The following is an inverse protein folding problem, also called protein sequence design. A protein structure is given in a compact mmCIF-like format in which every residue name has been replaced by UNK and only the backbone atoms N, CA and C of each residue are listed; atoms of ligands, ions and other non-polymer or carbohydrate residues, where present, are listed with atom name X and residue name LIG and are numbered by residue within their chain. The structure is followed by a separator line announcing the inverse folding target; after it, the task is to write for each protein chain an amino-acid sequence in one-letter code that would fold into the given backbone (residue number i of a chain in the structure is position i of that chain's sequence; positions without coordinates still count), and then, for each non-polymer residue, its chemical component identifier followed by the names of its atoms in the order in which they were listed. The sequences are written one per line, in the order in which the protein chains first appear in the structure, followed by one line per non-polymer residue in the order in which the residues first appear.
data_IF_454687966830
#
_entry.id   IF_454687966830
#
_cell.length_a   1.000
_cell.length_b   1.000
_cell.length_c   1.000
_cell.angle_alpha   90.00
_cell.angle_beta   90.00
_cell.angle_gamma   90.00
#
_symmetry.space_group_name_H-M   'P 1'
#
loop_
_entity.id
_entity.type
_entity.pdbx_description
1 polymer ?
#
# COMPACT_ATOMS: atom_id res chain seq x y z
N UNK A 1 -21.25 -16.18 -26.03
CA UNK A 1 -20.23 -16.99 -24.53
C UNK A 1 -20.44 -18.34 -24.11
N UNK A 2 -19.09 -18.95 -24.00
CA UNK A 2 -19.04 -20.43 -23.73
C UNK A 2 -20.51 -20.55 -22.11
N UNK A 3 -20.66 -21.86 -22.22
CA UNK A 3 -21.46 -22.01 -21.53
C UNK A 3 -20.25 -22.40 -19.70
N UNK A 4 -21.23 -22.25 -18.42
CA UNK A 4 -20.12 -22.17 -17.52
C UNK A 4 -19.67 -23.33 -17.11
N UNK A 5 -18.51 -23.98 -16.61
CA UNK A 5 -18.26 -25.28 -15.94
C UNK A 5 -19.28 -25.32 -15.19
N UNK A 6 -19.33 -24.49 -13.73
CA UNK A 6 -20.10 -25.07 -12.74
C UNK A 6 -20.92 -23.92 -12.27
N UNK A 7 -22.05 -24.57 -11.73
CA UNK A 7 -23.14 -23.70 -11.72
C UNK A 7 -23.33 -24.32 -9.77
N UNK A 8 -23.94 -23.09 -9.22
CA UNK A 8 -24.72 -23.76 -7.71
C UNK A 8 -26.18 -23.04 -7.52
N UNK A 9 -27.29 -23.58 -7.65
CA UNK A 9 -28.00 -22.91 -7.43
C UNK A 9 -28.85 -23.18 -6.04
N UNK A 10 -28.97 -22.16 -5.30
CA UNK A 10 -30.25 -22.35 -4.11
C UNK A 10 -30.78 -20.95 -3.64
N UNK A 11 -32.09 -21.31 -2.96
CA UNK A 11 -32.59 -20.24 -2.50
C UNK A 11 -32.23 -19.78 -1.33
N UNK A 12 -32.26 -18.30 -0.70
CA UNK A 12 -31.56 -17.89 0.63
C UNK A 12 -33.04 -16.71 0.86
N UNK A 13 -32.87 -16.56 2.32
CA UNK A 13 -33.78 -15.50 3.34
C UNK A 13 -33.04 -14.29 2.26
N UNK A 14 -34.06 -13.34 2.07
CA UNK A 14 -33.81 -12.20 1.84
C UNK A 14 -33.28 -11.20 2.73
N UNK A 15 -32.16 -10.62 2.51
CA UNK A 15 -31.27 -10.23 3.66
C UNK A 15 -31.84 -8.54 3.56
N UNK A 16 -32.78 -8.12 2.54
CA UNK A 16 -33.15 -6.29 2.39
C UNK A 16 -34.84 -6.26 3.18
N UNK A 17 -35.32 -7.30 3.06
CA UNK A 17 -36.94 -7.72 3.88
C UNK A 17 -36.73 -8.39 5.16
N UNK A 18 -35.47 -9.20 5.35
CA UNK A 18 -35.53 -10.41 6.20
C UNK A 18 -36.63 -11.14 6.61
N UNK A 19 -36.63 -11.53 4.59
CA UNK A 19 -37.48 -12.94 4.24
C UNK A 19 -39.09 -12.54 4.79
N UNK A 20 -39.29 -11.27 4.84
CA UNK A 20 -41.38 -11.09 5.02
C UNK A 20 -41.86 -10.91 3.83
N UNK A 21 -40.81 -10.35 2.67
CA UNK A 21 -40.86 -10.02 1.57
C UNK A 21 -41.58 -8.41 1.78
N UNK A 22 -41.28 -7.73 2.82
CA UNK A 22 -42.13 -6.07 2.96
C UNK A 22 -41.04 -5.77 3.35
N UNK A 23 -40.74 -4.17 2.83
CA UNK A 23 -39.79 -3.48 3.38
C UNK A 23 -40.03 -2.42 4.28
N UNK A 24 -39.82 -2.00 5.26
CA UNK A 24 -39.84 -0.91 6.10
C UNK A 24 -38.61 -0.13 5.93
N UNK A 25 -39.06 1.29 5.38
CA UNK A 25 -37.60 1.86 5.31
C UNK A 25 -37.99 3.57 5.90
N UNK A 26 -37.12 4.46 5.88
CA UNK A 26 -37.49 5.54 7.01
C UNK A 26 -39.00 6.13 6.06
N UNK A 27 -38.96 6.43 5.01
CA UNK A 27 -40.67 6.85 4.78
C UNK A 27 -41.84 6.16 5.45
N UNK A 28 -41.91 4.73 5.42
CA UNK A 28 -43.14 4.19 6.19
C UNK A 28 -43.32 4.10 7.44
N UNK A 29 -44.56 4.86 7.59
CA UNK A 29 -44.78 4.70 8.91
C UNK A 29 -45.87 3.80 9.07
N UNK A 30 -46.89 4.06 10.63
CA UNK A 30 -48.25 3.87 10.86
C UNK A 30 -48.35 2.64 10.72
N UNK A 31 -47.52 1.36 10.40
CA UNK A 31 -48.00 0.27 10.34
C UNK A 31 -48.06 0.10 8.51
N UNK A 32 -47.57 1.40 7.42
CA UNK A 32 -47.68 1.23 6.21
C UNK A 32 -45.81 0.13 6.02
N UNK A 33 -45.81 -0.76 5.09
CA UNK A 33 -44.85 -1.36 4.27
C UNK A 33 -45.34 -1.03 3.10
N UNK A 34 -43.63 -1.70 2.13
CA UNK A 34 -43.53 -1.77 0.81
C UNK A 34 -43.36 -3.34 0.20
N UNK A 35 -43.47 -3.44 -1.32
CA UNK A 35 -43.45 -4.46 -1.65
C UNK A 35 -41.66 -4.76 -1.58
N UNK A 36 -41.22 -5.38 -0.97
CA UNK A 36 -39.67 -5.55 -1.07
C UNK A 36 -39.06 -5.68 -2.93
N UNK A 37 -38.54 -4.78 -3.35
CA UNK A 37 -38.02 -4.39 -4.53
C UNK A 37 -37.12 -5.30 -5.32
N UNK A 38 -36.05 -6.37 -4.12
CA UNK A 38 -35.13 -7.16 -3.84
C UNK A 38 -36.21 -8.82 -4.28
N UNK A 39 -36.83 -9.12 -3.78
CA UNK A 39 -37.57 -10.17 -3.28
C UNK A 39 -39.15 -10.55 -4.19
N UNK A 40 -38.93 -9.11 -4.74
CA UNK A 40 -40.58 -9.13 -5.17
C UNK A 40 -41.97 -9.44 -4.21
N UNK A 41 -41.67 -9.23 -2.93
CA UNK A 41 -42.56 -10.05 -2.18
C UNK A 41 -42.23 -11.52 -1.85
N UNK A 42 -41.80 -12.25 -2.09
CA UNK A 42 -41.84 -13.76 -1.79
C UNK A 42 -41.01 -13.74 -0.41
N UNK A 43 -40.05 -13.15 -0.05
CA UNK A 43 -39.22 -13.11 1.33
C UNK A 43 -37.88 -14.11 0.93
N UNK A 44 -37.89 -14.78 -0.44
CA UNK A 44 -36.60 -15.17 -0.92
C UNK A 44 -36.58 -14.92 -1.96
N UNK A 45 -34.92 -15.44 -2.24
CA UNK A 45 -33.83 -14.63 -3.48
C UNK A 45 -33.68 -15.89 -4.00
N UNK A 46 -33.62 -16.33 -4.77
CA UNK A 46 -32.94 -17.49 -5.52
C UNK A 46 -31.80 -17.17 -6.39
N UNK A 47 -30.43 -17.36 -5.99
CA UNK A 47 -29.07 -17.19 -6.32
C UNK A 47 -28.56 -18.03 -6.78
N UNK A 48 -28.22 -18.12 -8.44
CA UNK A 48 -27.00 -18.59 -9.37
C UNK A 48 -26.17 -18.18 -9.63
N UNK A 49 -25.21 -18.83 -8.74
CA UNK A 49 -23.67 -18.32 -9.20
C UNK A 49 -23.57 -19.52 -10.42
N UNK A 50 -22.77 -18.89 -11.52
CA UNK A 50 -22.00 -19.03 -12.02
C UNK A 50 -20.45 -19.06 -12.28
N UNK A 51 -19.91 -20.09 -12.19
CA UNK A 51 -18.33 -19.81 -12.62
C UNK A 51 -17.39 -21.17 -13.26
N UNK A 52 -16.54 -20.46 -13.96
CA UNK A 52 -15.25 -21.20 -14.42
C UNK A 52 -14.52 -21.55 -13.98
N UNK A 53 -13.68 -22.54 -13.83
CA UNK A 53 -12.56 -22.47 -12.92
C UNK A 53 -11.18 -22.04 -13.36
N UNK A 54 -10.47 -21.10 -12.30
CA UNK A 54 -9.49 -20.68 -12.91
C UNK A 54 -8.19 -21.22 -13.34
N UNK A 55 -7.81 -21.30 -14.39
CA UNK A 55 -6.96 -22.13 -15.10
C UNK A 55 -5.74 -21.06 -15.22
N UNK A 56 -5.90 -19.69 -15.40
CA UNK A 56 -4.31 -18.79 -15.87
C UNK A 56 -5.29 -17.35 -15.70
N UNK A 57 -4.40 -16.47 -15.56
CA UNK A 57 -4.91 -14.72 -15.82
C UNK A 57 -4.51 -14.69 -17.23
N UNK A 58 -5.87 -14.35 -17.66
CA UNK A 58 -6.42 -13.73 -19.08
C UNK A 58 -5.26 -12.76 -19.96
N UNK A 59 -4.56 -12.54 -20.76
CA UNK A 59 -4.14 -11.75 -21.52
C UNK A 59 -4.83 -10.43 -21.93
N UNK A 60 -4.90 -8.90 -20.97
CA UNK A 60 -5.07 -7.95 -21.84
C UNK A 60 -4.27 -7.29 -22.62
N UNK A 61 -3.98 -7.09 -23.66
CA UNK A 61 -3.29 -6.69 -24.55
C UNK A 61 -3.75 -4.78 -24.79
N UNK A 62 -4.74 -4.91 -24.05
CA UNK A 62 -5.22 -3.23 -24.28
C UNK A 62 -4.60 -2.50 -22.81
N UNK A 63 -4.16 -3.26 -22.17
CA UNK A 63 -3.58 -2.73 -20.65
C UNK A 63 -2.15 -2.72 -20.55
N UNK A 64 -1.64 -1.21 -20.71
CA UNK A 64 0.00 -1.26 -20.96
C UNK A 64 0.40 -1.41 -19.28
N UNK A 65 -0.17 -0.82 -18.23
CA UNK A 65 0.66 -0.37 -17.15
C UNK A 65 -0.55 -1.23 -16.04
N UNK A 66 0.03 -1.14 -14.51
CA UNK A 66 -0.82 -1.59 -13.29
C UNK A 66 -0.37 -0.86 -11.98
N UNK A 67 -1.44 -0.36 -11.98
CA UNK A 67 -1.32 0.54 -10.26
C UNK A 67 -1.99 -0.33 -8.94
N UNK A 68 -1.82 -0.51 -8.05
CA UNK A 68 -1.64 -0.81 -6.74
C UNK A 68 -2.95 -1.01 -6.38
N UNK A 69 -3.25 0.67 -6.37
CA UNK A 69 -5.05 0.60 -6.09
C UNK A 69 -4.78 2.40 -6.92
N UNK A 70 -6.32 2.68 -6.77
CA UNK A 70 -6.94 4.11 -7.06
C UNK A 70 -7.42 4.83 -6.24
N UNK A 71 -7.22 5.99 -5.51
CA UNK A 71 -7.88 6.50 -4.32
C UNK A 71 -8.72 7.98 -5.03
N UNK A 72 -9.12 7.68 -6.40
CA UNK A 72 -10.23 8.00 -6.40
C UNK A 72 -9.50 9.33 -7.71
N UNK A 73 -8.64 8.98 -8.51
CA UNK A 73 -7.82 10.28 -9.41
C UNK A 73 -8.61 9.28 -10.89
N UNK A 74 -8.44 10.31 -11.68
CA UNK A 74 -8.36 10.09 -13.04
C UNK A 74 -6.57 9.81 -13.09
N UNK A 75 -7.06 8.38 -14.23
CA UNK A 75 -5.57 7.47 -14.59
C UNK A 75 -5.40 7.38 -16.40
N UNK A 76 -4.59 7.91 -16.89
CA UNK A 76 -4.17 7.72 -18.20
C UNK A 76 -3.76 9.14 -19.07
N UNK A 77 -3.67 8.64 -20.38
CA UNK A 77 -2.18 9.73 -20.90
C UNK A 77 -3.05 10.97 -20.96
N UNK A 78 -2.82 11.81 -20.90
CA UNK A 78 -3.20 13.35 -21.30
C UNK A 78 -2.36 14.07 -20.84
N UNK A 79 -2.43 15.47 -21.50
CA UNK A 79 -1.81 16.81 -21.19
C UNK A 79 -0.61 17.02 -20.37
N UNK A 80 0.68 16.44 -20.59
CA UNK A 80 1.92 16.61 -19.42
C UNK A 80 1.92 15.62 -18.53
N UNK A 81 1.12 14.42 -19.06
CA UNK A 81 0.59 12.97 -18.22
C UNK A 81 0.95 11.72 -18.91
N UNK A 82 2.08 10.96 -18.57
CA UNK A 82 1.85 9.55 -18.61
C UNK A 82 1.44 8.90 -18.02
N UNK A 83 1.11 7.40 -18.35
CA UNK A 83 1.27 6.18 -17.34
C UNK A 83 2.03 6.78 -16.52
N UNK A 84 3.56 6.27 -16.53
CA UNK A 84 4.42 6.40 -15.60
C UNK A 84 4.22 7.57 -14.63
N UNK A 85 3.67 8.56 -15.16
CA UNK A 85 3.93 9.60 -13.79
C UNK A 85 2.68 9.39 -13.07
N UNK A 86 1.93 8.40 -12.83
CA UNK A 86 1.64 7.80 -11.59
C UNK A 86 1.87 6.26 -10.94
N UNK A 87 3.23 6.42 -10.67
CA UNK A 87 3.71 5.30 -10.35
C UNK A 87 3.74 4.27 -11.19
N UNK A 88 3.22 2.75 -10.09
CA UNK A 88 2.84 1.81 -10.81
C UNK A 88 3.73 0.87 -11.79
N UNK A 89 3.63 -0.54 -12.23
CA UNK A 89 4.08 -0.92 -12.74
C UNK A 89 4.40 -1.49 -14.11
N UNK A 90 4.84 -1.94 -15.52
CA UNK A 90 4.29 -2.34 -16.36
C UNK A 90 3.65 -3.42 -16.49
N UNK A 91 2.85 -3.74 -17.36
CA UNK A 91 1.83 -5.27 -17.65
C UNK A 91 2.96 -6.05 -17.22
N UNK A 92 3.50 -6.17 -17.88
CA UNK A 92 4.83 -7.40 -18.29
C UNK A 92 5.17 -7.30 -16.92
N UNK A 93 5.89 -6.15 -16.20
CA UNK A 93 6.32 -6.79 -14.98
C UNK A 93 5.76 -7.35 -14.01
N UNK A 94 4.00 -6.50 -13.75
CA UNK A 94 2.78 -6.88 -13.19
C UNK A 94 2.94 -8.93 -13.11
N UNK A 95 2.67 -9.13 -14.58
CA UNK A 95 2.66 -10.33 -15.12
C UNK A 95 3.70 -11.27 -14.55
N UNK A 96 4.48 -10.87 -14.65
CA UNK A 96 5.98 -11.81 -14.04
C UNK A 96 6.38 -11.90 -12.64
N UNK A 97 5.13 -11.13 -11.92
CA UNK A 97 4.96 -11.58 -10.48
C UNK A 97 5.26 -10.11 -9.96
N UNK A 98 6.16 -9.38 -10.39
CA UNK A 98 6.67 -8.00 -9.39
C UNK A 98 6.03 -7.63 -8.63
N UNK A 99 6.17 -7.47 -7.37
CA UNK A 99 5.87 -6.87 -6.32
C UNK A 99 5.77 -5.55 -6.41
N UNK A 100 4.65 -4.23 -5.73
CA UNK A 100 4.79 -3.17 -5.61
C UNK A 100 5.49 -2.88 -4.83
N UNK A 101 6.49 -2.43 -4.93
CA UNK A 101 7.42 -1.75 -4.07
C UNK A 101 7.05 -0.44 -3.58
N UNK A 102 8.31 -0.14 -2.48
CA UNK A 102 8.10 1.53 -2.07
C UNK A 102 8.79 2.20 -3.54
N UNK A 103 8.07 3.44 -3.71
CA UNK A 103 7.98 4.05 -5.27
C UNK A 103 7.88 3.94 -6.12
N UNK A 104 6.86 2.98 -6.23
CA UNK A 104 5.56 2.39 -7.06
C UNK A 104 4.35 3.26 -6.97
N UNK A 105 4.20 4.15 -5.73
CA UNK A 105 2.98 4.74 -5.28
C UNK A 105 2.95 6.02 -6.38
N UNK A 106 1.23 6.56 -6.59
CA UNK A 106 1.46 8.05 -7.23
C UNK A 106 1.72 9.06 -6.46
N UNK A 107 2.25 9.14 -6.04
CA UNK A 107 3.26 10.22 -5.15
C UNK A 107 3.28 11.41 -5.70
N UNK A 108 3.23 11.59 -6.87
CA UNK A 108 3.16 13.14 -7.53
C UNK A 108 1.51 13.42 -7.74
N UNK A 109 0.06 12.67 -7.44
CA UNK A 109 -0.83 12.66 -7.38
C UNK A 109 -1.54 12.36 -6.68
N UNK A 110 -1.05 11.88 -5.55
CA UNK A 110 -1.88 11.26 -3.86
C UNK A 110 -1.39 11.81 -2.55
N UNK A 111 -1.80 11.74 -1.80
CA UNK A 111 -1.38 12.17 -0.62
C UNK A 111 -0.90 10.43 -0.17
N UNK A 112 0.01 10.35 0.97
CA UNK A 112 0.24 8.92 1.49
C UNK A 112 -0.91 8.18 2.12
N UNK A 113 -1.60 9.54 3.23
CA UNK A 113 -2.63 9.33 3.59
C UNK A 113 -3.96 8.44 3.00
N UNK A 114 -4.37 8.92 1.85
CA UNK A 114 -5.37 8.07 0.73
C UNK A 114 -4.40 7.07 -0.12
N UNK A 115 -3.85 7.07 -0.52
CA UNK A 115 -3.10 5.97 -1.05
C UNK A 115 -2.91 4.92 0.09
N UNK A 116 -2.46 4.70 1.18
CA UNK A 116 -2.62 3.32 2.09
C UNK A 116 -4.23 3.31 2.66
N UNK A 117 -4.90 4.49 2.71
CA UNK A 117 -6.21 4.17 2.89
C UNK A 117 -6.79 3.07 2.20
N UNK A 118 -6.64 2.98 0.41
CA UNK A 118 -6.73 2.35 -0.17
C UNK A 118 -5.79 0.94 -0.89
N UNK A 119 -5.00 1.12 -0.28
CA UNK A 119 -3.94 -0.04 -0.23
C UNK A 119 -3.96 -1.13 0.71
N UNK A 120 -3.88 -0.19 2.26
CA UNK A 120 -4.18 -1.07 3.58
C UNK A 120 -4.45 -0.20 4.49
N UNK A 121 -5.77 0.03 5.10
CA UNK A 121 -6.38 0.95 5.74
C UNK A 121 -5.23 0.45 7.45
N UNK A 122 -4.20 -0.17 7.96
CA UNK A 122 -3.76 -0.27 8.38
C UNK A 122 -2.04 0.47 8.48
N UNK A 123 -1.98 1.17 7.91
CA UNK A 123 -0.59 1.29 6.86
C UNK A 123 -1.54 2.62 6.61
N UNK A 124 -2.17 3.36 7.06
CA UNK A 124 -2.67 4.65 6.93
C UNK A 124 -1.64 5.65 7.69
N UNK A 125 -1.28 6.68 7.74
CA UNK A 125 -0.44 7.43 8.47
C UNK A 125 -1.82 8.05 9.52
N UNK A 126 -1.99 7.76 10.55
CA UNK A 126 -2.26 8.58 11.49
C UNK A 126 -1.97 9.75 12.11
N UNK A 127 -2.02 10.75 11.00
CA UNK A 127 -0.92 12.33 11.39
C UNK A 127 -2.45 13.30 11.65
N UNK A 128 -2.53 13.93 12.82
CA UNK A 128 -3.27 14.75 13.70
C UNK A 128 -3.84 16.20 12.62
N UNK A 129 -2.77 16.29 11.70
CA UNK A 129 -3.16 17.49 10.99
C UNK A 129 -3.79 17.47 9.58
N UNK A 130 -4.09 15.83 9.11
CA UNK A 130 -4.54 15.36 8.04
C UNK A 130 -5.78 15.35 8.16
N UNK A 131 -6.85 16.66 7.70
CA UNK A 131 -7.90 16.78 7.49
C UNK A 131 -8.69 15.91 6.60
N UNK A 132 -9.77 15.02 7.16
CA UNK A 132 -10.24 14.08 6.74
C UNK A 132 -11.49 14.62 5.78
N UNK A 133 -11.93 14.66 4.47
CA UNK A 133 -13.30 15.01 3.90
C UNK A 133 -12.96 16.04 3.13
N UNK A 134 -11.91 16.47 2.50
CA UNK A 134 -11.62 17.48 1.16
C UNK A 134 -11.24 17.00 -0.06
N UNK A 135 -11.09 18.04 -0.53
CA UNK A 135 -9.67 17.37 -1.87
C UNK A 135 -8.83 17.58 -1.47
N UNK A 136 -8.35 17.13 -2.26
CA UNK A 136 -6.24 16.64 -1.93
C UNK A 136 -5.60 18.30 -2.13
N UNK A 137 -6.40 18.61 -3.05
CA UNK A 137 -6.04 20.17 -3.39
C UNK A 137 -6.17 20.98 -2.46
N UNK A 138 -7.03 20.81 -1.38
CA UNK A 138 -7.38 22.09 -0.04
C UNK A 138 -6.37 21.32 1.15
N UNK A 139 -5.77 20.04 0.38
CA UNK A 139 -4.85 20.35 1.92
C UNK A 139 -3.56 21.20 2.19
N UNK A 140 -3.79 21.13 3.25
CA UNK A 140 -2.53 22.83 3.69
C UNK A 140 -1.32 22.58 3.20
N UNK A 141 -0.99 20.70 3.67
CA UNK A 141 0.45 20.55 2.92
C UNK A 141 0.61 19.95 1.22
N UNK A 142 -0.62 20.66 0.89
CA UNK A 142 -0.25 19.97 -0.51
C UNK A 142 1.05 20.59 -1.33
N UNK A 143 1.36 21.78 -1.46
CA UNK A 143 2.46 22.57 -1.75
C UNK A 143 3.69 21.63 -1.32
N UNK A 144 3.62 20.66 0.29
CA UNK A 144 4.86 20.31 0.44
C UNK A 144 4.79 18.74 0.43
N UNK A 145 3.80 18.64 -0.35
CA UNK A 145 3.19 16.48 -0.48
C UNK A 145 4.83 15.83 -0.49
N UNK A 146 5.75 16.00 -0.79
CA UNK A 146 7.02 15.50 -0.94
C UNK A 146 7.73 15.32 0.62
N UNK A 147 7.40 16.33 1.59
CA UNK A 147 7.71 16.43 2.82
C UNK A 147 6.89 15.06 3.91
N UNK A 148 5.47 14.76 3.02
CA UNK A 148 4.79 14.15 3.74
C UNK A 148 5.20 12.90 3.32
N UNK A 149 4.84 12.38 2.31
CA UNK A 149 6.00 11.01 1.69
C UNK A 149 7.22 10.42 2.22
N UNK A 150 8.25 11.33 2.20
CA UNK A 150 9.23 11.75 3.26
C UNK A 150 9.13 11.19 4.70
N UNK A 151 7.87 12.04 5.05
CA UNK A 151 7.86 10.95 6.87
C UNK A 151 7.12 9.95 6.84
N UNK A 152 6.45 9.51 6.38
CA UNK A 152 5.55 8.61 6.08
C UNK A 152 7.02 7.26 5.40
N UNK A 153 7.88 7.41 4.17
CA UNK A 153 8.97 6.39 4.34
C UNK A 153 9.94 6.30 5.38
N UNK A 154 9.80 7.77 6.16
CA UNK A 154 10.65 7.17 7.73
C UNK A 154 9.88 6.27 8.72
N UNK A 155 8.93 6.34 9.17
CA UNK A 155 7.77 6.25 9.91
C UNK A 155 7.59 4.54 9.22
N UNK A 156 7.92 3.74 8.17
CA UNK A 156 7.88 2.52 7.87
C UNK A 156 9.03 1.90 7.77
N UNK A 157 10.23 2.66 8.63
CA UNK A 157 11.31 1.76 8.71
C UNK A 157 12.08 2.31 7.28
N UNK A 158 12.27 2.75 6.93
CA UNK A 158 12.85 2.63 5.13
C UNK A 158 14.09 3.73 5.24
N UNK A 159 14.00 4.45 6.51
CA UNK A 159 15.20 5.83 6.37
C UNK A 159 16.61 5.70 6.23
N UNK A 160 17.10 3.99 6.23
CA UNK A 160 18.00 4.21 6.35
C UNK A 160 19.37 2.73 5.41
N UNK A 161 18.72 2.91 4.06
CA UNK A 161 19.54 1.90 3.37
C UNK A 161 19.70 2.48 2.31
N UNK A 162 19.36 3.77 1.62
CA UNK A 162 20.03 4.41 0.32
C UNK A 162 21.17 5.56 0.28
N UNK A 163 21.10 6.47 1.42
CA UNK A 163 21.97 7.96 1.27
C UNK A 163 23.07 7.48 1.82
N UNK A 164 24.29 7.68 1.31
CA UNK A 164 25.49 7.93 2.07
C UNK A 164 25.11 7.90 3.32
N UNK A 165 25.49 7.55 3.99
CA UNK A 165 25.98 8.07 5.77
C UNK A 165 26.87 8.92 5.81
N UNK A 166 26.54 10.03 6.31
CA UNK A 166 27.41 11.06 6.38
C UNK A 166 28.58 10.61 7.15
N UNK A 167 29.94 10.69 6.09
CA UNK A 167 31.38 11.39 6.24
C UNK A 167 31.29 11.22 7.61
N UNK A 168 31.74 9.84 8.51
CA UNK A 168 32.17 9.06 9.83
C UNK A 168 32.83 11.06 10.42
N UNK A 169 32.40 11.55 11.39
CA UNK A 169 32.63 11.96 12.17
C UNK A 169 34.51 11.93 12.61
N UNK A 170 35.73 12.77 12.87
CA UNK A 170 36.70 12.65 13.27
C UNK A 170 36.84 11.48 14.31
N UNK A 171 36.06 11.25 15.18
CA UNK A 171 36.32 10.18 16.24
C UNK A 171 35.59 9.01 15.89
N UNK A 172 34.44 8.68 14.93
CA UNK A 172 34.20 7.74 14.88
C UNK A 172 35.45 7.38 13.51
N UNK A 173 35.66 7.71 12.67
CA UNK A 173 36.90 7.27 11.98
C UNK A 173 38.14 7.26 12.42
N UNK A 174 38.53 7.17 13.80
CA UNK A 174 39.88 6.99 14.73
C UNK A 174 39.40 5.67 15.54
N UNK A 175 37.91 5.95 15.39
CA UNK A 175 37.43 4.22 16.26
C UNK A 175 37.42 3.15 15.06
N UNK A 176 37.20 3.24 13.57
CA UNK A 176 37.10 2.66 12.67
C UNK A 176 39.04 2.27 12.21
N UNK A 177 39.19 3.10 12.67
CA UNK A 177 41.02 2.47 12.55
C UNK A 177 41.29 1.84 13.27
N UNK A 178 40.54 2.12 15.00
CA UNK A 178 41.46 1.36 16.11
C UNK A 178 40.79 -0.24 15.75
N UNK A 179 39.57 0.05 15.37
CA UNK A 179 39.17 -1.73 15.02
C UNK A 179 39.51 -2.35 14.15
N UNK A 180 40.19 -1.16 12.89
CA UNK A 180 40.94 -2.19 11.68
C UNK A 180 42.63 -2.82 12.41
N UNK A 181 43.01 -2.13 13.20
CA UNK A 181 44.27 -2.48 13.93
C UNK A 181 44.04 -3.78 15.19
N UNK A 182 42.88 -3.57 15.95
CA UNK A 182 42.77 -4.48 17.27
C UNK A 182 41.17 -4.98 17.38
N UNK A 183 41.18 -6.11 16.48
CA UNK A 183 39.38 -6.39 16.30
C UNK A 183 38.62 -7.16 17.51
N UNK A 184 39.53 -7.45 18.98
CA UNK A 184 39.00 -7.75 20.18
C UNK A 184 39.07 -6.72 21.44
N UNK A 185 38.57 -5.02 20.96
CA UNK A 185 38.64 -4.59 22.01
C UNK A 185 37.07 -4.02 22.64
N UNK A 186 37.31 -3.62 23.54
CA UNK A 186 35.86 -3.04 24.10
C UNK A 186 35.76 -1.58 23.91
N UNK A 187 34.98 -0.57 23.66
CA UNK A 187 34.49 0.81 23.35
C UNK A 187 33.67 1.13 24.72
N UNK A 188 34.17 2.12 24.92
CA UNK A 188 33.82 2.25 26.34
C UNK A 188 33.55 3.96 26.44
N UNK A 189 33.07 4.22 24.85
CA UNK A 189 32.89 6.10 24.60
C UNK A 189 31.09 5.66 25.35
N UNK A 190 30.64 7.07 25.39
CA UNK A 190 29.41 7.46 25.95
C UNK A 190 28.49 7.31 25.48
N UNK A 191 27.28 6.97 26.07
CA UNK A 191 26.18 6.51 25.28
C UNK A 191 25.42 7.45 24.46
N UNK A 192 25.14 7.29 23.20
CA UNK A 192 24.53 8.57 22.39
C UNK A 192 25.67 9.01 21.24
N UNK A 193 26.60 8.48 21.23
CA UNK A 193 27.87 8.62 20.33
C UNK A 193 27.80 8.49 19.30
N UNK A 194 26.79 7.17 18.87
CA UNK A 194 26.46 7.00 17.44
C UNK A 194 27.19 5.80 17.11
N UNK A 195 27.90 5.05 18.16
CA UNK A 195 28.62 3.49 18.21
C UNK A 195 28.01 2.38 16.92
N UNK A 196 27.11 2.56 16.75
CA UNK A 196 26.51 1.53 16.18
C UNK A 196 26.59 1.71 14.27
N UNK A 197 27.13 2.92 14.30
CA UNK A 197 27.46 3.20 12.49
C UNK A 197 28.65 2.70 12.10
N UNK A 198 29.92 3.07 13.36
CA UNK A 198 31.37 2.50 12.89
C UNK A 198 31.26 1.07 12.68
N UNK A 199 30.58 0.30 13.50
CA UNK A 199 30.60 -0.74 13.67
C UNK A 199 30.15 -1.64 12.66
N UNK A 200 28.35 -1.19 11.90
CA UNK A 200 28.39 -1.45 10.54
C UNK A 200 29.09 -1.58 9.59
N UNK A 201 29.84 -0.39 9.44
CA UNK A 201 30.57 -0.65 8.44
C UNK A 201 31.49 -1.30 8.43
N UNK A 202 32.21 -1.74 10.02
CA UNK A 202 33.16 -2.49 9.80
C UNK A 202 32.93 -4.23 9.43
N UNK A 203 31.78 -4.35 9.96
CA UNK A 203 31.26 -5.66 9.72
C UNK A 203 30.86 -5.47 7.89
N UNK A 204 30.45 -4.95 7.67
CA UNK A 204 30.48 -4.87 5.62
C UNK A 204 31.73 -5.17 5.50
N UNK A 205 32.74 -4.26 5.97
CA UNK A 205 33.88 -4.44 5.30
C UNK A 205 34.51 -6.13 5.16
N UNK A 206 33.94 -6.66 6.29
CA UNK A 206 35.12 -7.96 6.72
C UNK A 206 33.98 -9.10 6.08
N UNK A 207 32.52 -8.64 5.32
CA UNK A 207 31.92 -9.54 5.06
C UNK A 207 32.34 -10.05 3.68
N UNK A 208 32.99 -8.72 2.82
CA UNK A 208 33.35 -9.07 1.14
C UNK A 208 32.24 -8.81 0.80
N UNK A 209 31.18 -8.44 1.50
CA UNK A 209 29.69 -7.56 0.57
C UNK A 209 29.71 -6.99 0.10
N UNK A 210 30.13 -6.02 -0.91
CA UNK A 210 29.06 -5.15 -1.52
C UNK A 210 27.77 -5.10 -1.84
N UNK A 211 27.34 -5.92 -1.41
CA UNK A 211 25.76 -6.03 -1.38
C UNK A 211 25.05 -6.66 -0.65
N UNK A 212 24.06 -5.99 -0.23
CA UNK A 212 22.55 -5.79 0.56
C UNK A 212 22.35 -6.49 1.86
N UNK A 213 22.73 -6.39 3.26
CA UNK A 213 22.55 -7.23 4.26
C UNK A 213 20.65 -6.81 4.35
N UNK A 214 19.70 -7.76 4.32
CA UNK A 214 18.19 -7.49 4.59
C UNK A 214 17.90 -7.81 6.34
N UNK A 215 17.46 -6.74 7.17
CA UNK A 215 17.86 -7.25 8.74
C UNK A 215 17.49 -8.41 9.35
N UNK A 216 18.18 -9.07 10.13
CA UNK A 216 17.26 -10.19 10.96
C UNK A 216 17.17 -9.09 12.13
N UNK A 217 15.62 -9.06 12.40
CA UNK A 217 15.00 -8.71 13.24
C UNK A 217 14.85 -9.63 14.48
N UNK A 218 15.28 -9.59 15.51
CA UNK A 218 15.04 -10.45 16.75
C UNK A 218 14.16 -10.29 17.14
#
# INVERSE_FOLDING_TARGET
MSKPDHIIEFDQACKTCNSTGLYVGIAEHNGAAVVCSTCKGTGSCHVKIEWDDFVERKVRDDVARVYRTNPGIGLGVGIGHTLESFGGLSYQEWKDGKEFILGTENRKSTCPAWWYQCVDYKKKPDWKECNLGGSFSNCSSFSSKDMCWKRWDISLGEGIIGEVMPTPFEHQKEMLAFHAASPCTLDNSEVGTGKTAPMVVWLKKLSGQDGVIRSLVV
#
